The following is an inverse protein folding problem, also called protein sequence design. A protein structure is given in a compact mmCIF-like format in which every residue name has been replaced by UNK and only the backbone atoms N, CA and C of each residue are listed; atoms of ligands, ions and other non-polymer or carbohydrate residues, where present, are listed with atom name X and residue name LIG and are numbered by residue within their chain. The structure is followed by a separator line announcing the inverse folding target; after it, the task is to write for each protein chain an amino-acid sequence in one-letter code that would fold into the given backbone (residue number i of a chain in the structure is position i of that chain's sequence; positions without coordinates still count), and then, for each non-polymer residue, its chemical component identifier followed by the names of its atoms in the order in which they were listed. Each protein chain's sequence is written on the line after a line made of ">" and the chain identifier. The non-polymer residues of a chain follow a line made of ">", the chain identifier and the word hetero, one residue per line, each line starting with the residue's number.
data_IF_769857733470
#
_entry.id   IF_769857733470
#
_cell.length_a   1.000
_cell.length_b   1.000
_cell.length_c   1.000
_cell.angle_alpha   90.00
_cell.angle_beta   90.00
_cell.angle_gamma   90.00
#
_symmetry.space_group_name_H-M   'P 1'
#
loop_
_entity.id
_entity.type
_entity.pdbx_description
1 polymer ?
#
# COMPACT_ATOMS: atom_id res chain seq x y z
N UNK A 1 -43.02 -28.24 23.00
CA UNK A 1 -43.45 -26.54 22.59
C UNK A 1 -41.99 -25.50 23.30
N UNK A 2 -41.34 -24.86 22.25
CA UNK A 2 -41.29 -23.53 22.75
C UNK A 2 -40.22 -23.17 23.66
N UNK A 3 -38.71 -23.08 23.28
CA UNK A 3 -37.67 -21.62 23.69
C UNK A 3 -38.56 -20.50 23.17
N UNK A 4 -38.07 -19.04 23.70
CA UNK A 4 -36.77 -18.87 23.91
C UNK A 4 -36.50 -17.60 24.68
N UNK A 5 -35.23 -17.12 25.27
CA UNK A 5 -34.53 -15.79 25.06
C UNK A 5 -34.47 -15.43 26.75
N UNK A 6 -33.38 -14.76 27.04
CA UNK A 6 -32.78 -13.80 26.79
C UNK A 6 -31.27 -13.76 27.33
N UNK A 7 -30.96 -13.09 27.02
CA UNK A 7 -29.02 -12.46 26.96
C UNK A 7 -28.99 -12.05 28.60
N UNK A 8 -27.41 -12.08 29.11
CA UNK A 8 -26.74 -10.72 29.61
C UNK A 8 -25.78 -11.62 30.69
N UNK A 9 -24.33 -11.70 29.99
CA UNK A 9 -23.03 -11.03 30.68
C UNK A 9 -22.32 -10.03 29.93
N UNK A 10 -22.09 -9.42 31.28
CA UNK A 10 -21.65 -8.21 31.12
C UNK A 10 -19.86 -8.33 30.95
N UNK A 11 -19.31 -7.57 30.12
CA UNK A 11 -17.67 -7.43 30.09
C UNK A 11 -17.36 -5.85 30.15
N UNK A 12 -17.12 -5.76 30.86
CA UNK A 12 -16.58 -4.10 31.39
C UNK A 12 -14.54 -3.64 30.44
N UNK A 13 -14.67 -2.71 30.26
CA UNK A 13 -13.47 -2.44 29.64
C UNK A 13 -13.81 -0.40 29.67
N UNK A 14 -12.78 -0.03 30.67
CA UNK A 14 -12.44 1.51 31.55
C UNK A 14 -12.79 2.65 30.52
N UNK A 15 -13.10 3.65 31.28
CA UNK A 15 -12.98 4.94 30.23
C UNK A 15 -11.16 5.72 30.28
N UNK A 16 -12.14 6.79 29.58
CA UNK A 16 -10.76 7.83 29.83
C UNK A 16 -9.85 8.07 28.90
N UNK A 17 -9.49 9.04 27.83
CA UNK A 17 -8.60 9.74 27.76
C UNK A 17 -8.82 11.05 26.31
N UNK A 18 -10.06 11.91 27.07
CA UNK A 18 -10.15 13.43 26.33
C UNK A 18 -9.32 13.98 26.14
N UNK A 19 -8.68 14.33 24.99
CA UNK A 19 -7.25 15.66 24.89
C UNK A 19 -8.26 16.17 23.71
N UNK A 20 -8.77 17.78 23.96
CA UNK A 20 -8.68 19.24 23.55
C UNK A 20 -7.47 19.42 22.63
N UNK A 21 -8.21 20.10 21.35
CA UNK A 21 -7.09 20.99 20.72
C UNK A 21 -7.99 21.75 20.18
N UNK A 22 -8.13 23.07 20.89
CA UNK A 22 -8.69 24.67 20.31
C UNK A 22 -7.85 25.27 19.11
N UNK A 23 -8.28 25.30 18.46
CA UNK A 23 -7.98 26.38 17.37
C UNK A 23 -6.67 27.13 16.96
N UNK A 24 -6.45 26.92 15.75
CA UNK A 24 -5.81 28.15 15.39
C UNK A 24 -6.09 28.03 13.57
N UNK A 25 -6.81 28.58 12.28
CA UNK A 25 -6.39 29.40 11.37
C UNK A 25 -6.27 28.12 10.38
N UNK A 26 -7.49 28.33 8.88
CA UNK A 26 -7.17 27.53 8.27
C UNK A 26 -6.24 25.86 7.48
N UNK A 27 -6.80 25.23 7.42
CA UNK A 27 -6.85 23.94 6.11
C UNK A 27 -8.15 23.37 6.15
N UNK A 28 -8.21 22.99 5.11
CA UNK A 28 -9.94 22.25 4.52
C UNK A 28 -9.58 20.56 5.36
N UNK A 29 -10.50 20.68 6.64
CA UNK A 29 -10.48 19.52 7.06
C UNK A 29 -10.65 18.80 6.69
N UNK A 30 -10.24 17.48 5.55
CA UNK A 30 -10.33 15.98 5.37
C UNK A 30 -11.34 15.38 5.85
N UNK A 31 -12.49 15.12 5.39
CA UNK A 31 -13.66 14.73 5.77
C UNK A 31 -12.75 12.95 6.10
N UNK A 32 -12.49 12.81 7.26
CA UNK A 32 -12.41 11.79 7.79
C UNK A 32 -13.33 11.18 7.96
N UNK A 33 -14.01 10.40 7.13
CA UNK A 33 -15.14 9.38 7.02
C UNK A 33 -14.61 8.16 8.09
N UNK A 34 -14.95 8.05 9.18
CA UNK A 34 -14.93 7.18 9.77
C UNK A 34 -16.43 6.34 10.00
N UNK A 35 -16.05 5.48 9.09
CA UNK A 35 -17.53 4.67 9.01
C UNK A 35 -17.07 3.43 8.65
N UNK A 36 -17.56 2.00 9.33
CA UNK A 36 -17.34 0.88 8.99
C UNK A 36 -17.84 0.41 7.72
N UNK A 37 -16.42 0.50 6.40
CA UNK A 37 -16.65 0.30 5.32
C UNK A 37 -16.29 -1.18 4.57
N UNK A 38 -17.29 -1.90 5.22
CA UNK A 38 -17.13 -3.44 4.42
C UNK A 38 -17.72 -3.13 2.75
N UNK A 39 -16.78 -2.96 2.12
CA UNK A 39 -17.16 -2.81 0.52
C UNK A 39 -17.17 -4.48 0.20
N UNK A 40 -17.33 -5.57 0.71
CA UNK A 40 -17.38 -6.88 0.40
C UNK A 40 -16.61 -7.62 -0.20
N UNK A 41 -15.20 -6.51 -0.61
CA UNK A 41 -14.40 -6.66 -2.05
C UNK A 41 -13.77 -7.68 -1.54
N UNK A 42 -13.23 -8.90 -2.07
CA UNK A 42 -12.60 -9.96 -1.96
C UNK A 42 -10.99 -9.54 -2.56
N UNK A 43 -10.02 -10.40 -1.82
CA UNK A 43 -8.81 -10.37 -2.75
C UNK A 43 -8.43 -11.87 -3.52
N UNK A 44 -8.14 -11.44 -4.55
CA UNK A 44 -7.89 -12.95 -5.36
C UNK A 44 -6.79 -13.83 -4.41
N UNK A 45 -6.55 -14.93 -4.91
CA UNK A 45 -5.62 -15.61 -4.59
C UNK A 45 -4.17 -15.39 -4.93
N UNK A 46 -4.48 -14.93 -6.41
CA UNK A 46 -3.30 -14.53 -6.86
C UNK A 46 -2.65 -13.12 -6.43
N UNK A 47 -3.17 -12.73 -6.18
CA UNK A 47 -3.06 -11.09 -5.10
C UNK A 47 -1.71 -12.28 -4.22
N UNK A 48 -2.66 -12.68 -2.84
CA UNK A 48 -1.74 -13.13 -1.88
C UNK A 48 -0.68 -13.93 -2.03
N UNK A 49 -0.87 -14.93 -3.21
CA UNK A 49 0.60 -15.66 -3.72
C UNK A 49 1.39 -14.09 -4.20
N UNK A 50 1.26 -13.62 -4.74
CA UNK A 50 2.41 -12.95 -5.48
C UNK A 50 2.82 -12.02 -4.27
N UNK A 51 1.98 -11.76 -3.51
CA UNK A 51 2.60 -11.05 -2.10
C UNK A 51 3.77 -12.14 -1.44
N UNK A 52 3.01 -12.94 -1.41
CA UNK A 52 4.02 -14.12 -0.33
C UNK A 52 5.25 -14.36 -1.01
N UNK A 53 5.12 -14.69 -2.38
CA UNK A 53 6.41 -15.01 -3.04
C UNK A 53 7.25 -13.26 -3.51
N UNK A 54 6.78 -12.34 -2.91
CA UNK A 54 7.47 -10.98 -2.75
C UNK A 54 8.21 -11.01 -1.21
N UNK A 55 7.90 -11.21 -0.33
CA UNK A 55 7.99 -11.58 0.80
C UNK A 55 8.78 -12.73 1.49
N UNK A 56 8.89 -13.71 1.18
CA UNK A 56 9.26 -14.94 1.12
C UNK A 56 10.52 -14.82 0.07
N UNK A 57 11.68 -14.89 0.63
CA UNK A 57 13.15 -14.33 -0.69
C UNK A 57 13.42 -15.58 -0.52
N UNK A 58 12.79 -16.34 -1.64
CA UNK A 58 12.71 -18.49 -2.20
C UNK A 58 14.57 -18.02 -3.03
N UNK A 59 15.18 -16.69 -3.42
CA UNK A 59 16.10 -17.07 -4.33
C UNK A 59 17.29 -17.22 -3.93
N UNK A 60 17.52 -18.47 -4.70
CA UNK A 60 19.07 -19.22 -4.31
C UNK A 60 19.90 -19.17 -4.96
N UNK A 61 19.38 -19.35 -6.61
CA UNK A 61 20.12 -19.32 -8.12
C UNK A 61 19.49 -17.87 -7.97
N UNK A 62 20.62 -17.32 -8.84
CA UNK A 62 20.79 -15.44 -9.86
C UNK A 62 20.12 -15.74 -10.52
N UNK A 63 19.25 -16.66 -11.49
CA UNK A 63 18.18 -16.89 -12.34
C UNK A 63 16.86 -16.57 -11.56
N UNK A 64 16.47 -16.81 -10.59
CA UNK A 64 14.88 -16.89 -9.58
C UNK A 64 15.10 -15.03 -8.90
N UNK A 65 16.00 -14.78 -8.55
CA UNK A 65 16.78 -13.57 -8.34
C UNK A 65 16.09 -12.66 -9.22
N UNK A 66 16.30 -12.54 -10.53
CA UNK A 66 15.83 -11.95 -11.39
C UNK A 66 14.40 -11.80 -12.02
N UNK A 67 13.41 -13.12 -11.41
CA UNK A 67 12.39 -13.27 -11.84
C UNK A 67 11.80 -12.79 -10.42
N UNK A 68 12.27 -12.30 -9.18
CA UNK A 68 12.26 -11.57 -8.31
C UNK A 68 11.35 -10.01 -8.74
N UNK A 69 10.03 -10.10 -8.11
CA UNK A 69 8.98 -9.00 -8.48
C UNK A 69 9.28 -7.80 -7.48
N UNK A 70 9.97 -6.70 -8.04
CA UNK A 70 10.57 -5.15 -7.40
C UNK A 70 9.16 -4.99 -7.29
N UNK A 71 8.38 -4.45 -7.91
CA UNK A 71 7.35 -3.64 -7.92
C UNK A 71 5.68 -4.63 -8.97
N UNK A 72 5.13 -4.51 -8.18
CA UNK A 72 3.38 -5.03 -8.82
C UNK A 72 2.20 -4.00 -8.39
N UNK A 73 1.64 -3.67 -9.36
CA UNK A 73 -0.05 -3.14 -9.59
C UNK A 73 -1.36 -4.24 -9.05
N UNK A 74 -1.90 -3.56 -8.44
CA UNK A 74 -2.90 -4.40 -8.47
C UNK A 74 -4.38 -3.53 -8.58
N UNK A 75 -5.35 -4.00 -9.62
CA UNK A 75 -6.43 -2.98 -9.84
C UNK A 75 -7.95 -3.71 -9.26
N UNK A 76 -8.54 -3.27 -9.15
CA UNK A 76 -10.25 -3.88 -8.43
C UNK A 76 -10.54 -4.40 -10.33
N UNK A 77 -11.54 -5.83 -10.56
CA UNK A 77 -12.14 -6.20 -11.43
C UNK A 77 -13.17 -5.30 -11.67
N UNK A 78 -13.51 -5.14 -12.67
CA UNK A 78 -14.56 -4.78 -13.54
C UNK A 78 -15.89 -4.75 -12.71
N UNK A 79 -16.20 -5.88 -11.70
CA UNK A 79 -17.16 -5.85 -10.96
C UNK A 79 -17.20 -5.14 -9.67
N UNK A 80 -15.75 -4.79 -9.24
CA UNK A 80 -15.74 -4.17 -8.45
C UNK A 80 -15.90 -4.80 -6.48
N UNK A 81 -15.71 -6.09 -7.06
CA UNK A 81 -15.75 -7.69 -5.98
C UNK A 81 -14.76 -7.85 -5.31
N UNK A 82 -13.84 -8.03 -6.75
CA UNK A 82 -12.34 -8.32 -6.52
C UNK A 82 -11.45 -7.89 -6.66
N UNK A 83 -10.07 -8.03 -6.19
CA UNK A 83 -8.43 -7.41 -6.24
C UNK A 83 -8.03 -8.36 -7.00
N UNK A 84 -7.98 -7.85 -8.40
CA UNK A 84 -6.84 -8.84 -9.14
C UNK A 84 -5.45 -7.91 -9.62
N UNK A 85 -4.38 -9.19 -9.55
CA UNK A 85 -3.17 -8.12 -10.33
C UNK A 85 -3.58 -7.55 -11.90
N UNK A 86 -3.07 -6.08 -11.94
CA UNK A 86 -2.97 -5.56 -13.12
C UNK A 86 -1.67 -6.10 -13.94
N UNK A 87 -2.37 -7.37 -15.07
CA UNK A 87 -1.19 -7.91 -15.97
C UNK A 87 -0.28 -6.60 -17.01
N UNK A 88 1.16 -6.85 -17.12
CA UNK A 88 1.72 -6.34 -17.66
C UNK A 88 1.93 -5.09 -17.24
N UNK A 89 1.89 -4.42 -15.39
CA UNK A 89 2.60 -3.59 -14.69
C UNK A 89 3.01 -4.13 -13.82
N UNK A 90 4.19 -4.58 -14.14
CA UNK A 90 4.78 -5.24 -12.73
C UNK A 90 6.55 -4.81 -13.26
N UNK A 91 7.08 -4.69 -12.45
CA UNK A 91 8.69 -4.42 -12.59
C UNK A 91 9.83 -5.45 -12.19
N UNK A 92 10.46 -6.38 -12.35
CA UNK A 92 11.29 -7.42 -12.29
C UNK A 92 12.43 -6.83 -11.80
N UNK A 93 13.15 -7.21 -10.59
CA UNK A 93 14.13 -7.14 -10.00
C UNK A 93 15.68 -7.37 -11.12
N UNK A 94 15.32 -8.41 -11.90
CA UNK A 94 16.32 -8.15 -13.05
C UNK A 94 16.30 -7.83 -14.12
N UNK A 95 15.15 -6.91 -14.48
CA UNK A 95 15.22 -5.23 -15.38
C UNK A 95 15.72 -4.26 -14.45
N UNK A 96 15.72 -4.01 -13.35
CA UNK A 96 16.74 -2.95 -12.73
C UNK A 96 17.66 -3.13 -12.94
N UNK A 97 18.53 -1.84 -13.30
CA UNK A 97 19.87 -2.05 -13.97
C UNK A 97 20.54 -2.36 -15.30
N UNK A 98 19.46 -3.57 -15.99
CA UNK A 98 19.14 -3.67 -17.39
C UNK A 98 18.79 -2.48 -18.22
N UNK A 99 17.29 -2.95 -17.88
CA UNK A 99 16.61 -2.18 -19.20
C UNK A 99 15.76 -0.60 -18.54
N UNK A 100 15.80 -0.67 -16.82
CA UNK A 100 15.32 -0.37 -16.33
C UNK A 100 16.29 0.83 -15.05
N UNK A 101 17.18 1.88 -15.70
CA UNK A 101 17.95 2.50 -14.60
C UNK A 101 17.40 3.04 -13.71
N UNK A 102 15.70 3.05 -13.74
CA UNK A 102 15.08 3.97 -12.35
C UNK A 102 13.87 3.19 -11.85
N UNK A 103 14.06 1.98 -11.42
CA UNK A 103 12.37 1.03 -10.71
C UNK A 103 11.65 2.16 -10.09
N UNK A 104 11.28 2.66 -9.34
CA UNK A 104 11.03 3.79 -9.25
C UNK A 104 10.00 5.07 -9.99
N UNK A 105 11.25 5.60 -10.59
CA UNK A 105 10.36 6.21 -11.70
C UNK A 105 9.83 5.68 -12.70
N UNK A 106 10.05 4.36 -13.17
CA UNK A 106 9.30 3.48 -13.89
C UNK A 106 8.23 3.22 -13.64
N UNK A 107 8.21 2.70 -11.90
CA UNK A 107 6.91 2.34 -11.58
C UNK A 107 5.65 3.59 -11.17
N UNK A 108 6.54 4.64 -11.05
CA UNK A 108 5.39 6.27 -11.54
C UNK A 108 5.28 6.40 -12.58
N UNK A 109 5.48 6.03 -13.75
CA UNK A 109 5.16 6.01 -14.99
C UNK A 109 4.03 5.15 -15.56
N UNK A 110 4.10 3.59 -14.51
CA UNK A 110 2.98 2.97 -14.93
C UNK A 110 1.57 3.00 -14.35
N UNK A 111 1.52 4.51 -13.35
CA UNK A 111 0.57 4.72 -12.39
C UNK A 111 -0.99 5.67 -13.29
N UNK A 112 -1.67 5.20 -13.33
CA UNK A 112 -2.45 5.84 -14.21
C UNK A 112 -3.49 7.19 -13.75
N UNK A 113 -3.73 8.32 -14.24
CA UNK A 113 -4.03 9.65 -13.60
C UNK A 113 -5.89 9.54 -13.51
N UNK A 114 -6.15 8.70 -14.20
CA UNK A 114 -7.46 9.06 -14.04
C UNK A 114 -8.36 7.90 -13.15
N UNK A 115 -7.08 6.72 -12.83
CA UNK A 115 -7.94 5.67 -12.14
C UNK A 115 -7.19 5.53 -10.57
N UNK A 116 -7.71 5.13 -9.43
CA UNK A 116 -6.89 4.62 -8.38
C UNK A 116 -6.42 3.29 -8.57
N UNK A 117 -5.31 2.37 -7.77
CA UNK A 117 -4.29 1.40 -8.07
C UNK A 117 -4.11 1.28 -6.65
N UNK A 118 -4.09 -0.31 -6.40
CA UNK A 118 -2.50 -0.45 -5.24
C UNK A 118 -1.49 -0.86 -5.71
N UNK A 119 -0.34 -0.86 -4.78
CA UNK A 119 0.58 -1.24 -5.67
C UNK A 119 1.60 -1.95 -4.33
N UNK A 120 2.35 -3.20 -4.84
CA UNK A 120 3.53 -3.43 -3.62
C UNK A 120 4.71 -3.02 -4.24
N UNK A 121 5.58 -2.40 -3.45
CA UNK A 121 6.70 -1.85 -3.66
C UNK A 121 8.13 -2.35 -2.91
N UNK A 122 8.78 -3.26 -3.23
CA UNK A 122 10.06 -3.66 -2.63
C UNK A 122 11.24 -2.82 -2.90
N UNK A 123 11.40 -1.62 -1.64
CA UNK A 123 11.94 -0.57 -1.71
C UNK A 123 13.48 -0.87 -0.98
N UNK A 124 14.07 -0.84 -1.73
CA UNK A 124 15.46 -1.15 -1.08
C UNK A 124 16.36 0.26 -0.87
N UNK A 125 16.64 0.78 0.83
CA UNK A 125 16.78 1.91 0.80
C UNK A 125 18.30 1.80 2.06
N UNK A 126 19.41 2.48 1.82
CA UNK A 126 20.85 1.83 2.50
C UNK A 126 20.37 3.31 4.15
N UNK A 127 20.50 3.19 5.17
CA UNK A 127 21.21 3.56 6.23
C UNK A 127 22.53 3.68 6.31
N UNK A 128 22.63 4.60 7.87
CA UNK A 128 24.14 4.73 7.94
C UNK A 128 24.96 3.68 8.08
N UNK A 129 24.55 2.35 8.94
CA UNK A 129 24.55 1.37 9.34
C UNK A 129 24.90 -0.08 8.19
N UNK A 130 23.12 0.27 7.46
CA UNK A 130 22.83 -1.61 6.73
C UNK A 130 22.37 -0.83 5.62
N UNK A 131 22.07 -1.44 4.61
CA UNK A 131 21.23 -1.53 3.47
C UNK A 131 20.34 -2.73 4.06
N UNK A 132 19.25 -2.35 4.08
CA UNK A 132 17.32 -2.84 4.10
C UNK A 132 16.76 -2.70 2.90
N UNK A 133 15.92 -3.84 3.13
CA UNK A 133 14.54 -3.97 1.72
C UNK A 133 13.76 -4.13 2.72
N UNK A 134 12.66 -3.43 2.80
CA UNK A 134 11.45 -3.56 3.36
C UNK A 134 10.20 -3.23 1.75
N UNK A 135 9.26 -4.29 2.23
CA UNK A 135 8.01 -4.06 1.26
C UNK A 135 6.96 -3.03 1.76
N UNK A 136 6.54 -1.97 0.52
CA UNK A 136 5.78 -0.79 1.18
C UNK A 136 4.53 -1.21 -0.12
N UNK A 137 3.83 -0.71 1.07
CA UNK A 137 1.84 -1.09 0.38
C UNK A 137 1.88 0.55 -0.21
N UNK A 138 1.85 0.66 -1.49
CA UNK A 138 1.48 1.97 -2.21
C UNK A 138 -0.02 2.15 -2.37
N UNK A 139 -0.73 3.03 -1.81
CA UNK A 139 -2.35 3.34 -2.33
C UNK A 139 -2.18 4.64 -3.11
N UNK A 140 -2.52 4.44 -4.60
CA UNK A 140 -2.80 5.47 -5.38
C UNK A 140 -3.83 6.16 -5.26
N UNK A 141 -4.32 7.24 -5.19
CA UNK A 141 -5.54 8.20 -5.30
C UNK A 141 -5.32 9.46 -5.72
N UNK A 142 -5.49 9.38 -7.08
CA UNK A 142 -5.09 10.59 -8.01
C UNK A 142 -6.06 11.56 -7.66
N UNK A 143 -6.48 12.68 -7.29
CA UNK A 143 -7.38 13.66 -7.58
C UNK A 143 -8.26 13.99 -8.38
N UNK A 144 -7.67 13.61 -9.91
CA UNK A 144 -8.82 13.54 -11.23
C UNK A 144 -9.56 12.25 -11.21
N UNK A 145 -9.23 10.99 -10.32
CA UNK A 145 -10.08 9.77 -10.14
C UNK A 145 -11.37 10.22 -10.09
N UNK A 146 -12.06 8.86 -10.33
CA UNK A 146 -14.16 9.23 -10.12
C UNK A 146 -14.29 9.00 -8.47
N UNK A 147 -15.11 9.53 -8.03
CA UNK A 147 -15.20 9.68 -6.50
C UNK A 147 -15.47 8.16 -6.22
N UNK A 148 -16.69 7.56 -6.82
CA UNK A 148 -17.13 6.14 -6.61
C UNK A 148 -16.09 5.48 -6.61
N UNK A 149 -14.90 5.11 -7.75
CA UNK A 149 -13.82 4.46 -7.56
C UNK A 149 -12.73 5.11 -6.34
N UNK A 150 -12.67 5.74 -5.76
CA UNK A 150 -12.04 6.70 -4.90
C UNK A 150 -12.45 6.09 -3.47
N UNK A 151 -13.57 6.09 -3.34
CA UNK A 151 -14.87 5.26 -2.16
C UNK A 151 -14.83 3.88 -2.20
N UNK A 152 -14.93 2.90 -3.61
CA UNK A 152 -14.62 1.46 -3.37
C UNK A 152 -13.24 1.24 -2.70
N UNK A 153 -12.28 2.15 -3.64
CA UNK A 153 -10.98 1.55 -3.27
C UNK A 153 -10.31 2.19 -1.47
N UNK A 154 -10.79 3.08 -1.27
CA UNK A 154 -11.06 3.79 0.36
C UNK A 154 -11.42 2.74 0.85
N UNK A 155 -12.54 2.27 0.92
CA UNK A 155 -13.15 1.45 1.62
C UNK A 155 -12.54 -0.51 1.41
N UNK A 156 -12.02 -0.85 0.69
CA UNK A 156 -11.08 -2.63 0.44
C UNK A 156 -9.92 -2.10 0.65
N UNK A 157 -9.42 -1.27 0.87
CA UNK A 157 -7.87 -0.82 1.58
C UNK A 157 -7.78 -1.86 2.84
N UNK A 158 -8.77 -2.11 3.69
CA UNK A 158 -8.23 -2.33 5.02
C UNK A 158 -8.47 -4.56 5.03
N UNK A 159 -9.29 -4.57 3.52
CA UNK A 159 -9.50 -6.37 2.87
C UNK A 159 -8.17 -6.68 2.78
N UNK A 160 -7.66 -5.98 1.69
CA UNK A 160 -6.48 -6.06 1.17
C UNK A 160 -5.08 -6.39 2.52
N UNK A 161 -5.07 -5.06 2.87
CA UNK A 161 -3.97 -5.19 3.97
C UNK A 161 -4.08 -6.42 5.10
N UNK A 162 -5.61 -6.67 6.04
CA UNK A 162 -5.77 -7.51 6.33
C UNK A 162 -5.34 -8.97 5.48
N UNK A 163 -4.75 -9.49 4.18
CA UNK A 163 -4.43 -10.56 3.74
C UNK A 163 -2.60 -10.36 3.51
N UNK A 164 -2.61 -8.83 3.15
CA UNK A 164 -1.21 -8.65 3.23
C UNK A 164 -0.82 -8.66 4.78
N UNK A 165 -0.52 -10.03 5.38
CA UNK A 165 -0.11 -10.18 7.06
C UNK A 165 1.66 -9.92 6.85
N UNK A 166 2.00 -8.29 7.57
CA UNK A 166 3.29 -8.15 7.51
C UNK A 166 4.02 -7.06 7.12
N UNK A 167 3.07 -6.32 5.89
CA UNK A 167 3.61 -5.05 5.69
C UNK A 167 3.74 -4.47 7.06
N UNK A 168 4.95 -4.05 6.87
CA UNK A 168 5.41 -2.46 7.74
C UNK A 168 5.25 -1.34 7.33
N UNK A 169 5.02 -0.92 6.12
CA UNK A 169 4.97 0.53 6.00
C UNK A 169 3.87 0.41 4.47
N UNK A 170 3.25 1.89 5.00
CA UNK A 170 2.21 2.48 3.91
C UNK A 170 2.42 3.47 3.42
N UNK A 171 2.28 3.84 2.35
CA UNK A 171 2.43 5.15 1.88
C UNK A 171 0.85 5.08 0.95
N UNK A 172 0.34 6.45 0.92
CA UNK A 172 -0.71 6.79 0.34
C UNK A 172 -0.03 8.02 -0.11
N UNK A 173 -0.84 7.83 -1.66
CA UNK A 173 -0.35 8.86 -2.55
C UNK A 173 -1.71 9.86 -3.49
N UNK A 174 -1.94 11.37 -3.72
CA UNK A 174 -2.82 11.41 -4.03
C UNK A 174 -2.23 12.28 -5.43
N UNK A 175 -1.34 12.92 -5.61
CA UNK A 175 -0.59 13.19 -6.73
C UNK A 175 0.45 12.94 -7.54
N UNK A 176 0.85 13.03 -8.34
CA UNK A 176 2.07 12.33 -8.90
C UNK A 176 3.57 12.95 -8.26
N UNK A 177 3.53 14.22 -7.71
CA UNK A 177 4.96 15.06 -6.96
C UNK A 177 5.03 14.29 -5.70
N UNK A 178 4.21 14.01 -5.17
CA UNK A 178 4.29 12.99 -3.79
C UNK A 178 4.65 12.30 -4.29
N UNK A 179 4.34 11.26 -5.06
CA UNK A 179 4.48 9.77 -5.34
C UNK A 179 5.97 9.89 -5.85
N UNK A 180 6.14 10.91 -6.64
CA UNK A 180 7.74 11.00 -7.48
C UNK A 180 8.36 11.63 -6.35
N UNK A 181 8.37 12.09 -5.66
CA UNK A 181 9.31 12.79 -4.51
C UNK A 181 9.61 11.05 -3.55
N UNK A 182 11.19 10.88 -3.68
CA UNK A 182 12.03 9.83 -3.03
C UNK A 182 11.50 10.76 -1.72
N UNK A 183 11.58 11.87 -1.32
CA UNK A 183 11.41 11.65 0.44
C UNK A 183 10.72 10.68 1.41
N UNK A 184 9.36 11.54 0.28
CA UNK A 184 8.27 10.80 1.27
C UNK A 184 8.33 9.83 1.29
N UNK A 185 8.33 8.70 0.28
CA UNK A 185 9.05 7.40 0.70
C UNK A 185 10.12 6.63 1.10
N UNK A 186 11.36 7.75 1.65
CA UNK A 186 11.88 7.51 2.84
C UNK A 186 11.49 7.98 3.84
N UNK A 187 10.64 9.36 3.97
CA UNK A 187 10.11 8.93 5.57
C UNK A 187 9.28 8.36 5.95
N UNK A 188 8.88 7.59 5.30
CA UNK A 188 7.86 6.31 5.53
C UNK A 188 8.42 5.13 5.53
N UNK A 189 9.39 4.92 5.26
CA UNK A 189 10.97 3.69 5.61
C UNK A 189 11.69 3.62 6.39
N UNK A 190 12.56 5.11 6.90
CA UNK A 190 12.98 5.21 8.07
C UNK A 190 13.44 7.24 8.57
N UNK A 191 12.67 7.89 8.13
CA UNK A 191 12.43 9.15 8.42
C UNK A 191 14.26 9.60 7.56
N UNK A 192 14.98 10.61 8.83
CA UNK A 192 16.01 11.02 8.47
C UNK A 192 17.27 10.12 8.37
N UNK A 193 16.48 8.66 9.05
CA UNK A 193 17.43 7.46 8.82
C UNK A 193 18.12 7.26 7.49
N UNK A 194 17.58 7.16 6.79
CA UNK A 194 17.61 7.02 5.61
C UNK A 194 18.23 8.03 4.62
N UNK A 195 19.58 7.10 3.78
CA UNK A 195 20.49 8.40 3.24
C UNK A 195 20.52 8.21 1.75
N UNK A 196 20.04 7.09 1.16
CA UNK A 196 19.78 6.78 -0.25
C UNK A 196 18.25 5.59 -0.54
N UNK A 197 17.89 5.72 -1.68
CA UNK A 197 16.69 4.76 -2.02
C UNK A 197 17.29 4.60 -3.52
N UNK A 198 17.09 3.18 -3.49
CA UNK A 198 17.55 2.69 -4.87
C UNK A 198 18.56 2.86 -5.52
N UNK A 199 19.79 3.22 -4.33
CA UNK A 199 20.76 3.36 -4.71
C UNK A 199 21.15 4.73 -5.44
N UNK A 200 20.24 5.58 -5.32
CA UNK A 200 20.31 7.21 -5.53
C UNK A 200 20.13 7.71 -3.82
N UNK A 201 20.83 8.91 -4.18
CA UNK A 201 20.62 9.77 -2.81
C UNK A 201 19.35 10.71 -2.98
N UNK A 202 19.06 10.51 -1.78
CA UNK A 202 17.78 11.44 -1.61
C UNK A 202 17.55 13.02 -1.79
#
# INVERSE_FOLDING_TARGET
>A
PSSPFHTHLKYQIPAAAVAALVFSGSLCHLLFVSGNMASGVAVSDGVIKVFNDMKVCKSSTPEEVKKRKKAVLFCLSEDKKNIILEEGKEILVGDVGQTVDDPYATFVKMLPDKDCRYALYDATYETKDSKKEDLVFIFWAPKCAPLKSKMIYASSKDAIKKKLTGIKHELQANCYEEVKDRCTLAEKLGGSAVISLERKPL
#
